data_IF_618883774862
#
_entry.id   IF_618883774862
#
_cell.length_a   1.000
_cell.length_b   1.000
_cell.length_c   1.000
_cell.angle_alpha   90.00
_cell.angle_beta   90.00
_cell.angle_gamma   90.00
#
_symmetry.space_group_name_H-M   'P 1'
#
loop_
_entity.id
_entity.type
_entity.pdbx_description
1 polymer ?
#
# COMPACT_ATOMS: atom_id res chain seq x y z
N UNK A 1 38.76 14.88 -5.64
CA UNK A 1 37.50 14.71 -6.32
C UNK A 1 37.44 13.15 -6.80
N UNK A 2 37.52 11.76 -6.40
CA UNK A 2 37.25 11.03 -6.85
C UNK A 2 36.05 10.52 -7.70
N UNK A 3 35.95 10.70 -8.84
CA UNK A 3 35.22 10.48 -9.89
C UNK A 3 34.54 9.19 -9.92
N UNK A 4 33.10 8.95 -9.02
CA UNK A 4 32.32 7.77 -9.87
C UNK A 4 32.72 6.86 -10.38
N UNK A 5 33.60 5.24 -10.04
CA UNK A 5 33.52 4.63 -11.11
C UNK A 5 32.58 4.68 -12.10
N UNK A 6 33.09 4.48 -13.57
CA UNK A 6 31.96 4.09 -14.88
C UNK A 6 31.31 3.08 -14.25
N UNK A 7 31.60 1.54 -13.68
CA UNK A 7 30.95 0.83 -13.09
C UNK A 7 29.70 0.83 -11.89
N UNK A 8 29.60 1.61 -11.25
CA UNK A 8 29.02 2.23 -10.33
C UNK A 8 28.01 2.91 -10.84
N UNK A 9 27.89 4.01 -11.56
CA UNK A 9 26.85 4.29 -12.78
C UNK A 9 26.03 3.37 -14.08
N UNK A 10 26.62 2.50 -13.89
CA UNK A 10 26.30 1.36 -14.90
C UNK A 10 25.26 0.49 -14.09
N UNK A 11 25.51 0.25 -12.99
CA UNK A 11 25.19 -0.48 -12.01
C UNK A 11 23.71 0.30 -11.23
N UNK A 12 23.83 1.69 -11.33
CA UNK A 12 22.98 2.41 -10.68
C UNK A 12 21.66 2.48 -12.55
N UNK A 13 22.37 2.39 -13.51
CA UNK A 13 21.88 2.86 -14.78
C UNK A 13 20.51 1.38 -14.75
N UNK A 14 20.92 0.21 -14.83
CA UNK A 14 20.73 -0.65 -14.40
C UNK A 14 19.61 -1.13 -13.85
N UNK A 15 19.65 -0.50 -12.42
CA UNK A 15 18.68 -0.65 -11.32
C UNK A 15 17.84 0.20 -11.44
N UNK A 16 18.15 1.71 -12.38
CA UNK A 16 16.85 2.59 -13.01
C UNK A 16 16.07 2.00 -13.98
N UNK A 17 16.64 1.31 -15.22
CA UNK A 17 16.32 0.58 -16.14
C UNK A 17 14.78 -1.10 -15.44
N UNK A 18 15.35 -0.96 -14.39
CA UNK A 18 14.67 -2.11 -13.83
C UNK A 18 13.28 -1.71 -12.82
N UNK A 19 13.05 -0.26 -12.90
CA UNK A 19 11.98 0.67 -12.62
C UNK A 19 12.34 0.38 -10.78
N UNK A 20 11.98 1.54 -9.82
CA UNK A 20 11.97 1.66 -8.75
C UNK A 20 11.35 0.67 -7.85
N UNK A 21 11.63 -0.39 -8.13
CA UNK A 21 9.82 -1.62 -7.84
C UNK A 21 10.11 -2.44 -6.70
N UNK A 22 11.14 -2.20 -5.70
CA UNK A 22 11.33 -3.17 -4.35
C UNK A 22 9.91 -3.24 -3.81
N UNK A 23 8.98 -2.15 -3.86
CA UNK A 23 7.45 -2.36 -3.15
C UNK A 23 7.11 -3.31 -3.95
N UNK A 24 5.85 -4.60 -3.57
CA UNK A 24 5.03 -4.83 -3.71
C UNK A 24 3.61 -3.99 -4.84
N UNK A 25 2.54 -4.22 -4.81
CA UNK A 25 1.39 -3.40 -5.62
C UNK A 25 0.47 -2.80 -4.51
N UNK A 26 0.35 -3.20 -3.12
CA UNK A 26 0.00 -2.92 -2.09
C UNK A 26 0.42 -1.39 -1.49
N UNK A 27 -0.27 -0.43 -1.24
CA UNK A 27 0.08 0.83 -0.84
C UNK A 27 -0.67 0.63 0.66
N UNK A 28 0.83 0.50 1.59
CA UNK A 28 0.24 0.95 3.14
C UNK A 28 -0.30 2.35 3.88
N UNK A 29 -1.17 1.92 4.49
CA UNK A 29 -1.57 3.18 5.14
C UNK A 29 -2.91 3.65 4.63
N UNK A 30 -3.78 2.71 3.88
CA UNK A 30 -4.65 2.91 3.20
C UNK A 30 -6.12 2.94 3.91
N UNK A 31 -5.81 1.46 4.96
CA UNK A 31 -7.25 1.02 5.69
C UNK A 31 -7.86 1.86 7.00
N UNK A 32 -6.16 2.16 7.59
CA UNK A 32 -6.39 2.75 8.79
C UNK A 32 -7.83 2.30 10.15
N UNK A 33 -8.47 3.45 10.82
CA UNK A 33 -9.36 2.61 11.99
C UNK A 33 -9.79 1.41 11.57
N UNK A 34 -10.07 0.30 12.03
CA UNK A 34 -11.16 -0.87 11.78
C UNK A 34 -10.69 -1.66 10.39
N UNK A 35 -9.60 -1.54 10.27
CA UNK A 35 -9.24 -2.05 9.19
C UNK A 35 -9.52 -2.94 8.85
N UNK A 36 -9.68 -3.76 9.52
CA UNK A 36 -10.72 -5.42 9.30
C UNK A 36 -11.68 -5.73 9.55
N UNK A 37 -12.34 -4.80 9.42
CA UNK A 37 -14.18 -5.06 9.78
C UNK A 37 -14.75 -4.13 8.14
N UNK A 38 -15.21 -5.37 7.90
CA UNK A 38 -16.17 -5.33 6.63
C UNK A 38 -17.37 -5.44 6.66
N UNK A 39 -17.64 -4.38 5.90
CA UNK A 39 -18.70 -3.80 5.85
C UNK A 39 -20.07 -4.97 5.71
N UNK A 40 -21.60 -4.54 5.97
CA UNK A 40 -22.38 -5.45 6.41
C UNK A 40 -22.96 -5.38 4.57
N UNK A 41 -23.94 -6.72 3.94
CA UNK A 41 -23.99 -6.97 3.07
C UNK A 41 -24.54 -5.74 1.87
N UNK A 42 -23.94 -5.45 1.08
CA UNK A 42 -24.22 -4.36 0.33
C UNK A 42 -23.33 -3.92 -0.88
N UNK A 43 -23.58 -2.91 -1.76
CA UNK A 43 -22.57 -2.14 -2.54
C UNK A 43 -22.34 -0.67 -1.98
N UNK A 44 -20.55 -0.82 -2.48
CA UNK A 44 -19.65 -0.08 -1.49
C UNK A 44 -18.82 0.54 -2.89
N UNK A 45 -18.48 2.00 -2.77
CA UNK A 45 -17.34 2.86 -3.38
C UNK A 45 -16.32 3.41 -2.36
N UNK A 46 -14.95 3.20 -2.85
CA UNK A 46 -14.34 3.72 -1.54
C UNK A 46 -13.25 4.51 -2.87
N UNK A 47 -13.32 5.75 -2.65
CA UNK A 47 -12.49 6.78 -3.21
C UNK A 47 -11.06 7.02 -2.62
N UNK A 48 -9.81 6.83 -2.72
CA UNK A 48 -8.93 6.92 -1.64
C UNK A 48 -8.08 7.78 -2.41
N UNK A 49 -7.65 9.23 -2.16
CA UNK A 49 -6.73 10.05 -2.72
C UNK A 49 -5.58 10.17 -1.53
N UNK A 50 -4.63 9.70 -2.50
CA UNK A 50 -3.51 9.47 -1.97
C UNK A 50 -2.46 10.34 -1.97
N UNK A 51 -1.68 10.88 -1.46
CA UNK A 51 -0.30 12.02 -1.79
C UNK A 51 0.72 11.83 -0.86
N UNK A 52 1.71 10.97 -1.07
CA UNK A 52 3.00 10.34 -0.81
C UNK A 52 4.31 11.08 -1.16
N UNK A 53 4.56 12.29 -0.56
CA UNK A 53 5.60 12.88 -0.50
C UNK A 53 6.92 12.31 -0.04
N UNK A 54 7.70 11.81 -1.31
CA UNK A 54 9.31 11.04 -0.99
C UNK A 54 10.25 12.11 -0.23
N UNK A 55 10.70 12.17 0.56
CA UNK A 55 11.78 12.81 1.26
C UNK A 55 13.09 12.77 1.12
N UNK A 56 13.80 11.61 0.61
CA UNK A 56 14.62 10.62 0.41
C UNK A 56 14.18 9.40 -0.05
N UNK A 57 15.56 8.55 -0.55
CA UNK A 57 15.69 7.63 -0.69
C UNK A 57 16.84 6.79 -0.22
N UNK A 58 16.54 5.90 0.16
CA UNK A 58 17.34 4.95 1.15
C UNK A 58 18.52 4.30 -0.39
N UNK A 59 19.59 4.24 0.39
CA UNK A 59 20.79 3.61 -0.85
C UNK A 59 20.35 1.76 -0.91
N UNK A 60 20.43 0.91 -1.68
CA UNK A 60 20.50 -0.47 -2.04
C UNK A 60 21.09 -0.82 -0.69
N UNK A 61 20.49 -2.07 -0.05
CA UNK A 61 20.80 -2.81 0.62
C UNK A 61 21.00 -2.19 2.25
N UNK A 62 20.59 -0.81 2.33
CA UNK A 62 20.99 0.19 3.35
C UNK A 62 19.86 0.75 3.89
N UNK A 63 20.07 1.31 4.86
CA UNK A 63 19.57 2.39 5.81
C UNK A 63 19.92 3.81 5.59
N UNK A 64 20.94 4.06 5.03
CA UNK A 64 21.39 5.57 4.63
C UNK A 64 21.46 5.68 3.75
N UNK A 65 20.98 7.41 3.31
CA UNK A 65 20.38 8.01 2.25
C UNK A 65 20.93 7.51 0.74
N UNK A 66 20.27 7.95 -0.13
CA UNK A 66 20.73 7.54 -1.42
C UNK A 66 21.48 9.41 -1.69
N UNK A 67 23.13 9.34 -2.06
CA UNK A 67 23.73 10.33 -2.56
C UNK A 67 23.00 11.55 -3.03
N UNK A 68 22.99 12.73 -3.17
CA UNK A 68 22.63 13.67 -3.74
C UNK A 68 21.17 13.87 -3.17
N UNK A 69 20.72 15.00 -3.78
CA UNK A 69 18.82 15.75 -3.95
C UNK A 69 18.14 14.55 -5.06
N UNK A 70 17.71 13.52 -4.02
CA UNK A 70 16.66 12.88 -4.30
C UNK A 70 15.53 12.66 -3.59
N UNK A 71 13.93 13.22 -5.03
CA UNK A 71 12.86 13.23 -4.10
C UNK A 71 11.72 12.48 -4.51
N UNK A 72 10.61 12.51 -4.55
CA UNK A 72 9.50 12.33 -5.41
C UNK A 72 8.10 12.81 -4.76
N UNK A 73 7.09 12.13 -5.47
CA UNK A 73 6.01 12.66 -4.89
C UNK A 73 4.93 11.90 -6.09
N UNK A 74 4.27 10.78 -5.35
CA UNK A 74 2.90 9.50 -5.73
C UNK A 74 1.48 10.62 -5.34
N UNK A 75 0.34 11.12 -6.41
CA UNK A 75 -0.73 11.14 -6.23
C UNK A 75 -1.13 10.07 -6.51
N UNK A 76 -2.50 9.66 -5.93
CA UNK A 76 -3.51 8.40 -6.55
C UNK A 76 -4.87 8.83 -5.97
N UNK A 77 -5.84 8.38 -6.85
CA UNK A 77 -6.75 8.08 -7.13
C UNK A 77 -7.16 6.59 -6.77
N UNK A 78 -7.27 5.84 -5.64
CA UNK A 78 -7.91 4.80 -6.14
C UNK A 78 -9.20 4.59 -5.76
N UNK A 79 -9.92 3.80 -7.03
CA UNK A 79 -10.69 3.43 -6.97
C UNK A 79 -11.80 1.75 -6.62
N UNK A 80 -11.97 1.70 -5.48
CA UNK A 80 -12.09 0.21 -4.34
C UNK A 80 -13.65 0.40 -4.84
N UNK A 81 -14.53 -0.81 -5.24
CA UNK A 81 -15.25 -1.28 -5.69
C UNK A 81 -15.94 -2.68 -5.12
N UNK A 82 -16.55 -2.50 -3.69
CA UNK A 82 -16.74 -3.51 -3.02
C UNK A 82 -18.03 -4.37 -3.22
N UNK A 83 -18.36 -5.49 -3.52
CA UNK A 83 -19.96 -5.77 -3.03
C UNK A 83 -19.53 -6.77 -2.11
N UNK A 84 -20.85 -6.67 -0.85
CA UNK A 84 -20.56 -7.89 -0.12
C UNK A 84 -22.57 -8.29 -0.23
N UNK A 85 -22.30 -9.70 -0.41
CA UNK A 85 -23.56 -10.13 -0.71
C UNK A 85 -24.62 -10.74 0.79
N UNK A 86 -25.24 -11.12 0.34
CA UNK A 86 -26.26 -11.92 1.20
C UNK A 86 -25.50 -13.49 1.66
N UNK A 87 -25.04 -14.13 0.69
CA UNK A 87 -24.70 -15.53 0.73
C UNK A 87 -23.61 -15.54 1.64
N UNK A 88 -23.52 -16.46 2.45
CA UNK A 88 -22.86 -16.98 3.34
C UNK A 88 -21.36 -17.95 3.32
N UNK A 89 -20.50 -17.69 3.25
CA UNK A 89 -19.35 -18.65 3.07
C UNK A 89 -18.32 -18.96 5.06
N UNK A 90 -18.10 -20.04 5.05
CA UNK A 90 -17.41 -20.25 6.34
C UNK A 90 -18.17 -19.48 7.38
N UNK A 91 -19.58 -19.11 7.55
CA UNK A 91 -20.07 -18.38 8.54
C UNK A 91 -19.93 -16.47 8.49
N UNK A 92 -19.26 -16.93 7.01
CA UNK A 92 -19.11 -15.41 6.97
C UNK A 92 -19.75 -14.52 6.03
N UNK A 93 -19.68 -13.55 5.90
CA UNK A 93 -20.62 -12.93 4.28
C UNK A 93 -19.20 -12.64 3.43
N UNK A 94 -19.95 -13.19 2.14
CA UNK A 94 -19.03 -13.46 0.99
C UNK A 94 -19.37 -11.84 0.31
N UNK A 95 -17.61 -11.61 0.19
CA UNK A 95 -18.09 -10.56 -1.08
C UNK A 95 -16.85 -10.37 -2.17
N UNK A 96 -16.97 -9.59 -2.82
CA UNK A 96 -16.00 -9.42 -4.26
C UNK A 96 -15.86 -7.80 -4.63
N UNK A 97 -14.54 -7.70 -4.82
CA UNK A 97 -13.64 -6.75 -4.79
C UNK A 97 -13.13 -5.90 -6.28
N UNK A 98 -13.01 -5.08 -6.53
CA UNK A 98 -11.92 -4.66 -7.63
C UNK A 98 -11.22 -3.16 -7.14
N UNK A 99 -9.98 -2.56 -7.67
CA UNK A 99 -9.07 -1.29 -7.47
C UNK A 99 -8.56 -1.22 -8.87
N UNK A 100 -9.56 -0.08 -9.19
CA UNK A 100 -8.71 0.89 -10.19
C UNK A 100 -8.02 2.33 -9.85
N UNK A 101 -6.54 2.00 -9.87
CA UNK A 101 -5.81 3.63 -9.26
C UNK A 101 -5.43 4.25 -10.35
N UNK A 102 -5.43 5.52 -10.82
CA UNK A 102 -5.66 6.32 -11.30
C UNK A 102 -4.44 7.35 -10.91
N UNK A 103 -2.96 7.24 -11.21
CA UNK A 103 -1.67 7.80 -10.58
C UNK A 103 -0.82 8.88 -10.93
N UNK A 104 0.08 9.81 -10.76
CA UNK A 104 0.87 10.75 -11.32
C UNK A 104 1.69 10.29 -10.46
N UNK A 105 2.96 9.91 -10.57
CA UNK A 105 4.58 9.77 -10.11
C UNK A 105 5.36 11.14 -10.98
N UNK A 106 6.23 11.61 -9.65
CA UNK A 106 6.96 12.44 -10.20
C UNK A 106 8.20 11.97 -9.24
N UNK A 107 9.20 11.73 -10.33
CA UNK A 107 10.82 11.40 -9.44
C UNK A 107 12.03 12.14 -9.78
N UNK A 108 12.74 12.81 -9.32
CA UNK A 108 14.22 12.88 -9.09
C UNK A 108 15.31 12.59 -8.76
N UNK A 109 16.17 11.57 -9.20
CA UNK A 109 17.36 10.73 -8.34
C UNK A 109 18.59 11.29 -8.98
N UNK A 110 19.05 12.45 -8.48
CA UNK A 110 20.25 12.88 -9.39
C UNK A 110 21.38 11.90 -9.36
N UNK A 111 21.50 11.07 -8.17
CA UNK A 111 22.57 9.72 -7.99
C UNK A 111 22.29 8.83 -9.43
N UNK A 112 21.25 8.43 -9.90
CA UNK A 112 20.53 7.88 -11.37
C UNK A 112 20.68 8.95 -12.62
N UNK A 113 20.68 10.25 -12.58
CA UNK A 113 20.34 10.97 -13.92
C UNK A 113 18.94 11.27 -13.71
N UNK A 114 17.85 10.69 -12.70
CA UNK A 114 16.73 10.38 -13.40
C UNK A 114 15.80 11.98 -12.96
N UNK A 115 14.99 12.31 -14.08
CA UNK A 115 14.00 13.54 -13.70
C UNK A 115 12.98 13.09 -14.79
N UNK A 116 11.63 12.45 -13.96
CA UNK A 116 10.75 12.04 -14.59
C UNK A 116 9.02 11.99 -14.28
N UNK A 117 8.31 12.34 -15.19
CA UNK A 117 6.92 12.35 -14.38
C UNK A 117 5.61 11.66 -15.28
N UNK A 118 5.13 10.50 -15.01
CA UNK A 118 3.88 10.00 -15.47
C UNK A 118 3.11 9.73 -14.70
N UNK A 119 1.61 10.10 -15.69
CA UNK A 119 0.02 9.90 -15.38
C UNK A 119 -0.18 8.77 -16.16
N UNK A 120 -1.10 8.05 -15.63
CA UNK A 120 -1.79 7.16 -15.42
C UNK A 120 -2.54 5.74 -14.97
N UNK A 121 -3.35 5.12 -15.56
CA UNK A 121 -3.77 4.07 -14.78
C UNK A 121 -2.90 3.05 -14.06
N UNK A 122 -2.93 2.66 -13.22
CA UNK A 122 -2.02 2.13 -12.43
C UNK A 122 -2.29 0.07 -12.67
N UNK A 123 -1.52 -0.89 -12.10
CA UNK A 123 -2.15 -2.13 -12.05
C UNK A 123 -2.99 -2.59 -11.22
N UNK A 124 -4.05 -2.99 -12.32
CA UNK A 124 -5.76 -3.31 -11.40
C UNK A 124 -5.60 -4.94 -10.24
N UNK A 125 -6.17 -4.05 -9.34
CA UNK A 125 -6.28 -5.36 -8.51
C UNK A 125 -7.91 -5.99 -8.73
N UNK A 126 -7.98 -7.32 -8.82
CA UNK A 126 -9.34 -7.87 -8.44
C UNK A 126 -9.17 -9.00 -7.48
N UNK A 127 -9.89 -9.10 -6.18
CA UNK A 127 -10.13 -9.54 -5.32
C UNK A 127 -11.75 -10.55 -5.48
N UNK A 128 -11.96 -11.90 -5.94
CA UNK A 128 -13.01 -12.79 -5.77
C UNK A 128 -13.05 -12.77 -4.12
N UNK A 129 -12.61 -12.97 -3.90
CA UNK A 129 -13.08 -13.50 -2.12
C UNK A 129 -12.68 -12.80 -1.36
N UNK A 130 -13.78 -12.29 -0.57
CA UNK A 130 -13.49 -11.17 0.77
C UNK A 130 -14.77 -11.99 1.63
N UNK A 131 -14.22 -12.81 2.59
CA UNK A 131 -14.74 -13.18 3.78
C UNK A 131 -14.69 -11.78 4.98
N UNK A 132 -16.10 -11.58 5.58
CA UNK A 132 -16.21 -10.89 6.76
C UNK A 132 -17.32 -11.84 7.35
N UNK A 133 -16.51 -11.56 8.75
CA UNK A 133 -16.98 -12.21 10.28
C UNK A 133 -17.17 -11.00 11.20
N UNK A 134 -18.72 -11.25 11.67
CA UNK A 134 -19.44 -10.38 12.90
C UNK A 134 -19.36 -10.90 13.95
N UNK A 135 -18.09 -10.60 15.00
CA UNK A 135 -19.10 -11.05 16.65
C UNK A 135 -19.39 -10.08 17.45
N UNK A 136 -19.96 -9.89 18.75
CA UNK A 136 -20.40 -9.02 19.98
C UNK A 136 -19.57 -7.86 20.28
N UNK A 137 -17.71 -8.08 19.87
CA UNK A 137 -17.04 -7.32 20.20
C UNK A 137 -15.40 -7.38 19.25
N UNK A 138 -15.79 -7.90 18.01
CA UNK A 138 -14.94 -8.02 17.44
C UNK A 138 -15.23 -8.45 16.03
N UNK A 139 -14.63 -8.21 14.72
CA UNK A 139 -14.63 -8.32 13.44
C UNK A 139 -13.35 -8.56 12.80
N UNK A 140 -13.87 -9.98 12.09
CA UNK A 140 -12.97 -10.51 11.02
C UNK A 140 -12.64 -10.07 9.87
N UNK A 141 -11.70 -10.15 9.16
CA UNK A 141 -11.94 -10.60 7.22
C UNK A 141 -10.15 -11.15 7.05
N UNK A 142 -10.63 -12.19 5.93
CA UNK A 142 -9.80 -12.81 5.06
C UNK A 142 -10.37 -12.61 4.06
N UNK A 143 -9.57 -12.44 2.50
CA UNK A 143 -9.69 -12.22 1.24
C UNK A 143 -8.37 -12.53 0.53
N UNK A 144 -9.01 -12.80 -0.85
CA UNK A 144 -7.40 -13.14 -1.65
C UNK A 144 -7.89 -12.88 -2.98
N UNK A 145 -6.91 -12.00 -3.92
CA UNK A 145 -7.07 -11.66 -5.19
C UNK A 145 -5.96 -11.46 -6.32
N UNK A 146 -5.84 -10.64 -7.32
CA UNK A 146 -4.33 -11.00 -8.16
C UNK A 146 -4.45 -9.36 -8.37
N UNK A 147 -2.95 -8.80 -8.25
CA UNK A 147 -2.79 -7.40 -9.35
C UNK A 147 -2.16 -7.95 -10.18
N UNK A 148 -2.88 -7.40 -11.14
CA UNK A 148 -2.43 -7.51 -12.69
C UNK A 148 -1.36 -6.81 -13.01
N UNK A 149 -0.38 -6.79 -14.25
CA UNK A 149 0.54 -6.38 -14.96
C UNK A 149 0.18 -5.90 -16.19
N UNK A 150 -1.01 -5.00 -15.97
CA UNK A 150 -1.67 -4.18 -16.67
C UNK A 150 -1.22 -2.33 -17.52
N UNK A 151 -0.45 -1.89 -16.44
CA UNK A 151 -0.21 -1.00 -16.53
C UNK A 151 1.25 -0.63 -17.34
N UNK A 152 1.16 0.38 -17.82
CA UNK A 152 3.13 0.84 -18.55
C UNK A 152 3.73 0.62 -17.37
N UNK A 153 5.33 0.36 -17.70
CA UNK A 153 6.18 -0.04 -17.61
C UNK A 153 7.59 1.01 -18.48
N UNK A 154 7.17 1.93 -18.96
CA UNK A 154 8.42 2.05 -20.05
C UNK A 154 9.17 3.28 -19.25
N UNK A 155 9.05 3.80 -18.26
CA UNK A 155 9.47 4.91 -18.00
C UNK A 155 10.07 4.97 -16.71
N UNK A 156 11.49 5.71 -15.76
CA UNK A 156 11.33 5.03 -14.17
C UNK A 156 9.34 5.69 -13.41
N UNK A 157 9.33 7.03 -13.38
CA UNK A 157 7.88 7.37 -13.17
C UNK A 157 6.63 6.56 -13.78
N UNK A 158 6.48 5.62 -14.48
CA UNK A 158 5.32 4.75 -15.43
C UNK A 158 4.78 4.14 -13.79
N UNK A 159 3.42 4.27 -14.15
CA UNK A 159 2.47 3.67 -13.14
C UNK A 159 2.48 2.18 -12.83
N UNK A 160 3.07 1.40 -13.90
CA UNK A 160 2.78 -0.35 -13.46
C UNK A 160 4.17 -0.94 -12.84
N UNK A 161 3.71 -1.96 -12.71
CA UNK A 161 4.72 -2.70 -11.85
C UNK A 161 5.92 -3.67 -12.57
N UNK A 162 4.88 -4.15 -13.62
CA UNK A 162 5.32 -5.32 -14.78
C UNK A 162 5.81 -6.55 -14.05
N UNK A 163 5.13 -6.59 -12.88
CA UNK A 163 5.08 -8.11 -12.55
C UNK A 163 3.21 -8.29 -12.01
N UNK A 164 3.06 -9.31 -11.95
CA UNK A 164 1.86 -10.05 -10.97
C UNK A 164 1.83 -10.40 -9.64
N UNK A 165 0.93 -9.69 -8.70
CA UNK A 165 0.83 -10.40 -7.26
C UNK A 165 -0.19 -11.01 -6.75
N UNK A 166 -0.30 -12.10 -6.30
CA UNK A 166 -1.53 -12.59 -5.25
C UNK A 166 -1.54 -12.39 -4.13
N UNK A 167 -2.46 -11.35 -3.56
CA UNK A 167 -2.61 -11.07 -2.56
C UNK A 167 -3.41 -11.92 -1.79
N UNK A 168 -3.22 -12.41 -0.48
CA UNK A 168 -3.58 -12.98 0.61
C UNK A 168 -3.89 -11.84 2.12
N UNK A 169 -5.18 -11.47 2.45
CA UNK A 169 -5.57 -10.95 3.14
C UNK A 169 -6.05 -11.47 4.45
N UNK A 170 -5.71 -10.98 6.01
CA UNK A 170 -6.12 -11.66 7.02
C UNK A 170 -5.93 -10.57 8.61
N UNK A 171 -7.10 -10.36 9.10
CA UNK A 171 -7.08 -9.41 10.14
C UNK A 171 -8.05 -9.38 10.93
N UNK A 172 -7.97 -8.66 12.30
CA UNK A 172 -9.64 -8.30 13.05
C UNK A 172 -9.20 -7.58 13.53
N UNK A 173 -10.27 -6.41 13.93
CA UNK A 173 -10.59 -5.62 14.57
C UNK A 173 -11.13 -5.89 15.86
N UNK A 174 -10.94 -5.26 17.11
CA UNK A 174 -11.48 -5.92 18.56
C UNK A 174 -11.93 -4.51 19.09
N UNK A 175 -13.17 -4.50 19.11
CA UNK A 175 -13.72 -3.58 20.34
C UNK A 175 -13.76 -3.80 21.92
N UNK A 176 -12.99 -3.10 22.60
CA UNK A 176 -13.05 -3.44 24.51
C UNK A 176 -13.67 -3.08 24.52
N UNK A 177 -14.63 -2.24 24.58
CA UNK A 177 -15.59 -1.88 25.15
C UNK A 177 -17.29 -1.95 24.32
N UNK A 178 -18.29 -2.43 25.04
CA UNK A 178 -19.91 -2.80 23.99
C UNK A 178 -20.52 -1.95 23.63
N UNK A 179 -19.88 -0.81 23.74
CA UNK A 179 -20.78 0.53 23.34
C UNK A 179 -19.99 0.31 21.41
N UNK A 180 -18.48 -0.24 21.59
CA UNK A 180 -17.58 -0.51 20.09
C UNK A 180 -17.23 1.05 20.19
N UNK A 181 -16.88 2.03 21.12
CA UNK A 181 -16.33 3.15 21.25
C UNK A 181 -15.05 2.94 20.82
N UNK A 182 -14.32 1.72 21.82
CA UNK A 182 -12.42 1.76 21.47
C UNK A 182 -12.32 0.49 21.06
N UNK A 183 -11.76 0.62 19.62
CA UNK A 183 -11.31 -0.19 18.95
C UNK A 183 -9.79 -0.31 18.55
N UNK A 184 -9.16 -1.95 18.35
CA UNK A 184 -7.92 -1.98 18.42
C UNK A 184 -7.86 -2.92 16.83
N UNK A 185 -7.47 -2.56 15.91
CA UNK A 185 -7.25 -3.61 14.61
C UNK A 185 -5.74 -3.86 14.21
N UNK A 186 -5.75 -5.12 13.70
CA UNK A 186 -4.30 -5.54 13.25
C UNK A 186 -4.93 -6.25 11.66
N UNK A 187 -4.69 -5.72 10.80
CA UNK A 187 -4.38 -5.93 9.37
C UNK A 187 -2.92 -6.40 8.54
N UNK A 188 -3.32 -7.69 8.15
CA UNK A 188 -1.94 -8.44 7.82
C UNK A 188 -2.17 -8.37 6.05
N UNK A 189 -1.65 -8.29 4.72
CA UNK A 189 -1.11 -8.73 3.47
C UNK A 189 -0.20 -9.34 3.34
N UNK A 190 -0.06 -10.46 2.64
CA UNK A 190 1.02 -10.88 1.61
C UNK A 190 0.80 -11.18 0.48
N UNK A 191 2.13 -10.99 -0.07
CA UNK A 191 1.79 -10.54 -1.53
C UNK A 191 2.63 -11.40 -2.34
N UNK A 192 2.80 -12.18 -2.46
CA UNK A 192 3.32 -13.15 -3.83
C UNK A 192 3.74 -12.48 -5.20
N UNK A 193 4.95 -12.40 -5.25
CA UNK A 193 5.50 -11.53 -6.70
C UNK A 193 5.62 -12.99 -7.95
N UNK A 194 5.10 -12.11 -9.25
CA UNK A 194 5.77 -13.45 -10.25
C UNK A 194 7.16 -12.84 -10.80
N UNK A 195 7.17 -13.03 -12.13
CA UNK A 195 8.51 -12.36 -12.67
C UNK A 195 8.05 -11.44 -13.37
N UNK A 196 8.91 -10.41 -13.81
CA UNK A 196 9.05 -10.00 -14.88
C UNK A 196 9.00 -10.25 -16.27
N UNK A 197 8.87 -9.60 -17.59
CA UNK A 197 9.72 -9.75 -18.32
C UNK A 197 10.76 -10.01 -19.13
N UNK A 198 11.35 -9.25 -18.04
CA UNK A 198 13.34 -9.23 -17.78
C UNK A 198 13.60 -10.26 -17.15
N UNK A 199 13.18 -11.36 -16.62
CA UNK A 199 12.75 -12.12 -15.62
C UNK A 199 13.82 -12.12 -14.26
N UNK A 200 13.49 -10.94 -13.94
CA UNK A 200 13.75 -10.31 -12.22
C UNK A 200 12.33 -10.89 -11.65
N UNK A 201 12.30 -11.51 -10.33
CA UNK A 201 11.24 -11.11 -9.19
C UNK A 201 11.30 -10.65 -8.07
N UNK A 202 10.73 -9.73 -7.83
CA UNK A 202 10.91 -9.32 -6.36
C UNK A 202 10.34 -9.89 -5.87
N UNK A 203 11.49 -9.79 -4.10
CA UNK A 203 10.89 -10.42 -3.00
C UNK A 203 9.20 -10.76 -2.82
N UNK A 204 8.45 -11.76 -2.19
CA UNK A 204 7.57 -11.67 -1.28
C UNK A 204 7.32 -10.61 -0.36
N UNK A 205 6.21 -10.41 -0.13
CA UNK A 205 5.73 -9.15 0.52
C UNK A 205 4.88 -9.66 2.15
N UNK A 206 5.25 -8.56 3.16
CA UNK A 206 4.23 -8.67 4.28
C UNK A 206 3.91 -7.21 4.29
N UNK A 207 2.72 -6.98 4.72
CA UNK A 207 2.32 -5.42 5.02
C UNK A 207 1.39 -5.65 6.49
N UNK A 208 1.30 -5.25 7.39
CA UNK A 208 0.97 -4.97 8.44
C UNK A 208 0.18 -3.52 8.67
N UNK A 209 -1.01 -3.24 8.47
CA UNK A 209 -1.27 -2.05 9.42
C UNK A 209 -2.45 -2.03 10.46
N UNK A 210 -2.04 -1.60 11.07
CA UNK A 210 -2.27 -1.55 12.77
C UNK A 210 -2.98 -0.28 13.34
N UNK A 211 -4.05 -0.01 14.40
CA UNK A 211 -4.85 1.15 14.87
C UNK A 211 -4.85 1.03 15.96
N UNK A 212 -5.45 2.08 16.89
CA UNK A 212 -6.03 2.35 17.96
C UNK A 212 -6.81 3.14 17.86
N UNK A 213 -8.16 3.31 17.63
CA UNK A 213 -9.57 4.39 17.68
C UNK A 213 -10.14 4.49 18.66
N UNK A 214 -10.56 5.45 19.22
CA UNK A 214 -11.94 6.19 19.46
C UNK A 214 -12.67 7.24 19.35
N UNK A 215 -14.21 6.35 19.21
CA UNK A 215 -15.14 7.19 18.85
C UNK A 215 -15.75 8.41 19.81
N UNK A 216 -15.78 9.66 19.52
CA UNK A 216 -16.56 10.41 19.97
C UNK A 216 -17.37 11.14 19.65
N UNK A 217 -18.91 10.65 20.09
CA UNK A 217 -20.16 11.01 19.57
C UNK A 217 -19.83 10.57 17.80
N UNK A 218 -20.06 11.60 16.66
CA UNK A 218 -19.87 10.82 15.65
C UNK A 218 -19.12 10.72 15.06
N UNK A 219 -17.42 11.12 15.70
CA UNK A 219 -16.27 11.10 15.06
C UNK A 219 -15.40 10.35 15.94
N UNK A 220 -14.42 9.67 14.52
CA UNK A 220 -13.53 8.57 15.40
C UNK A 220 -12.76 9.43 15.47
N UNK A 221 -11.75 9.04 16.11
CA UNK A 221 -9.76 9.18 15.98
C UNK A 221 -9.09 8.46 16.20
N UNK A 222 -7.87 8.24 15.98
CA UNK A 222 -7.12 7.07 16.32
C UNK A 222 -5.08 7.60 15.70
N UNK A 223 -4.75 6.60 16.11
CA UNK A 223 -3.69 6.28 15.70
C UNK A 223 -3.41 5.30 14.98
N UNK A 224 -3.00 5.26 13.84
CA UNK A 224 -2.75 4.25 12.62
C UNK A 224 -1.26 4.32 12.91
N UNK A 225 -0.92 2.94 12.58
CA UNK A 225 0.37 2.97 11.29
C UNK A 225 0.01 1.89 10.70
N UNK A 226 1.94 1.21 10.09
CA UNK A 226 2.05 0.31 8.88
C UNK A 226 3.66 -0.04 9.04
N UNK A 227 3.55 -1.56 8.58
CA UNK A 227 5.28 -1.83 8.32
C UNK A 227 5.00 -2.76 7.84
N UNK A 228 5.93 -2.40 6.64
CA UNK A 228 5.68 -3.60 5.49
C UNK A 228 7.38 -4.39 5.19
N UNK A 229 7.30 -5.53 4.87
CA UNK A 229 9.03 -6.18 4.85
C UNK A 229 8.99 -7.06 3.92
N UNK A 230 10.08 -7.00 3.20
CA UNK A 230 10.25 -8.16 2.38
C UNK A 230 10.49 -9.44 2.66
N UNK A 231 10.15 -10.43 2.72
CA UNK A 231 9.63 -11.79 2.93
C UNK A 231 11.08 -12.70 2.25
N UNK A 232 11.42 -12.82 1.26
CA UNK A 232 12.00 -13.85 0.65
C UNK A 232 13.04 -12.50 -0.12
N UNK A 233 13.55 -13.46 -0.61
CA UNK A 233 15.19 -12.44 -2.15
C UNK A 233 14.34 -12.08 -2.45
N UNK A 234 14.87 -11.29 -3.61
CA UNK A 234 14.69 -11.14 -4.77
C UNK A 234 15.52 -12.26 -5.69
N UNK A 235 15.12 -12.58 -6.68
CA UNK A 235 15.59 -13.07 -7.91
C UNK A 235 15.45 -13.04 -9.29
N UNK A 236 16.57 -13.45 -9.93
CA UNK A 236 16.65 -13.06 -11.53
C UNK A 236 18.00 -11.91 -11.60
N UNK A 237 18.45 -11.23 -12.78
CA UNK A 237 19.40 -10.52 -13.17
C UNK A 237 19.19 -9.42 -12.42
N UNK A 238 20.53 -8.79 -11.67
CA UNK A 238 20.81 -7.82 -10.79
C UNK A 238 20.08 -7.89 -9.64
N UNK A 239 19.83 -9.17 -8.79
CA UNK A 239 19.08 -9.45 -7.77
C UNK A 239 20.15 -9.65 -6.40
N UNK A 240 20.10 -8.46 -5.38
CA UNK A 240 20.95 -8.89 -4.31
C UNK A 240 19.83 -9.69 -2.87
N UNK A 241 20.70 -10.44 -2.00
CA UNK A 241 19.85 -11.29 -0.81
C UNK A 241 19.16 -9.75 0.05
N UNK A 242 19.61 -8.53 -0.10
CA UNK A 242 19.28 -7.90 0.75
C UNK A 242 17.35 -7.41 0.88
N UNK A 243 16.91 -7.28 2.24
CA UNK A 243 15.52 -6.99 1.96
C UNK A 243 14.85 -5.58 2.62
N UNK A 244 14.15 -4.92 1.79
CA UNK A 244 13.82 -3.96 2.24
C UNK A 244 12.36 -4.06 3.23
N UNK A 245 12.61 -2.88 4.05
CA UNK A 245 11.70 -2.71 4.94
C UNK A 245 11.09 -0.91 5.47
N UNK A 246 9.90 -1.04 5.95
CA UNK A 246 9.47 0.37 6.22
C UNK A 246 8.39 0.61 7.04
N UNK A 247 8.53 1.22 8.05
CA UNK A 247 7.58 1.90 9.41
C UNK A 247 7.27 3.11 9.22
N UNK A 248 5.69 2.95 10.01
CA UNK A 248 5.25 4.52 9.80
C UNK A 248 4.41 4.57 11.05
N UNK A 249 4.26 5.85 11.44
CA UNK A 249 2.95 6.39 12.32
C UNK A 249 1.92 7.32 11.59
N UNK A 250 0.90 7.49 12.38
CA UNK A 250 -0.05 8.28 11.70
C UNK A 250 -0.80 8.77 12.82
N UNK A 251 -1.62 9.11 12.21
CA UNK A 251 -2.90 9.78 13.03
C UNK A 251 -4.36 9.82 12.17
N UNK A 252 -5.15 9.08 12.12
CA UNK A 252 -6.51 9.50 11.33
C UNK A 252 -7.89 9.95 12.14
N UNK A 253 -8.70 10.52 11.17
CA UNK A 253 -10.37 10.72 11.90
C UNK A 253 -10.82 10.48 10.59
N UNK A 254 -12.04 10.09 11.65
CA UNK A 254 -13.20 9.31 10.64
C UNK A 254 -14.92 10.21 11.40
N UNK A 255 -15.24 10.57 9.82
CA UNK A 255 -16.38 11.31 10.32
C UNK A 255 -17.71 11.07 9.19
N UNK A 256 -18.90 9.56 9.74
CA UNK A 256 -19.91 9.73 8.86
C UNK A 256 -20.79 10.85 8.81
N UNK A 257 -21.15 10.83 7.32
CA UNK A 257 -22.15 12.04 6.94
C UNK A 257 -23.48 11.65 7.25
N UNK A 258 -24.28 12.35 8.37
CA UNK A 258 -25.68 11.67 8.37
C UNK A 258 -26.86 12.06 7.57
N UNK A 259 -27.24 10.63 7.80
CA UNK A 259 -28.19 10.77 6.70
C UNK A 259 -28.13 10.49 4.83
N UNK A 260 -26.25 10.68 4.75
CA UNK A 260 -25.63 10.50 3.43
C UNK A 260 -25.53 8.65 3.02
N UNK A 261 -25.64 8.09 3.99
CA UNK A 261 -24.88 6.85 3.51
C UNK A 261 -22.79 7.04 2.91
N UNK A 262 -22.44 7.68 3.62
CA UNK A 262 -20.94 8.48 3.47
C UNK A 262 -20.51 8.98 4.55
N UNK A 263 -19.13 8.02 4.31
CA UNK A 263 -18.00 8.52 5.40
C UNK A 263 -16.85 8.79 4.90
N UNK A 264 -16.47 10.36 5.52
CA UNK A 264 -14.83 10.99 4.98
C UNK A 264 -14.19 10.08 5.56
N UNK A 265 -12.65 9.96 5.49
CA UNK A 265 -11.88 9.73 6.06
C UNK A 265 -10.76 10.40 5.86
N UNK A 266 -9.34 11.10 6.54
CA UNK A 266 -8.67 11.89 6.41
C UNK A 266 -7.50 10.86 7.77
N UNK A 267 -6.48 10.95 7.14
CA UNK A 267 -4.84 10.13 7.59
C UNK A 267 -4.12 10.96 6.90
N UNK A 268 -2.87 10.96 7.77
CA UNK A 268 -1.32 11.61 8.10
C UNK A 268 -0.56 10.61 8.63
N UNK A 269 0.91 9.95 7.48
CA UNK A 269 1.80 8.99 7.98
C UNK A 269 2.79 10.36 8.07
N UNK A 270 4.08 9.90 9.02
CA UNK A 270 4.94 9.41 8.42
C UNK A 270 5.98 8.54 8.75
N UNK A 271 6.87 8.11 8.03
CA UNK A 271 7.54 6.84 8.01
C UNK A 271 8.80 7.46 8.93
N UNK A 272 9.25 6.50 9.98
CA UNK A 272 10.08 6.19 11.02
C UNK A 272 11.18 6.00 10.95
N UNK A 273 10.97 4.63 9.96
CA UNK A 273 12.60 3.78 9.40
C UNK A 273 11.89 3.20 8.02
N UNK A 274 12.74 3.18 7.09
CA UNK A 274 13.03 2.50 6.06
C UNK A 274 14.57 1.67 5.87
N UNK A 275 14.56 0.69 5.19
CA UNK A 275 15.43 -0.07 4.77
C UNK A 275 15.40 -0.26 3.41
N UNK A 276 16.54 -0.15 2.26
CA UNK A 276 16.70 -0.96 1.12
C UNK A 276 16.68 -1.91 0.92
N UNK A 277 15.81 -2.59 0.07
CA UNK A 277 16.30 -3.97 -0.53
C UNK A 277 17.45 -3.91 -1.80
N UNK A 278 17.44 -4.71 -3.06
CA UNK A 278 17.88 -4.96 -4.02
C UNK A 278 17.97 -3.24 -4.45
N UNK A 279 17.50 -2.85 -4.86
CA UNK A 279 16.97 -0.99 -5.71
C UNK A 279 16.73 -0.38 -4.11
N UNK A 280 16.77 1.08 -4.50
CA UNK A 280 16.55 2.32 -3.54
C UNK A 280 15.00 2.40 -3.32
N UNK A 281 14.80 2.90 -2.02
CA UNK A 281 13.36 2.12 -1.38
C UNK A 281 13.48 3.95 -0.67
N UNK A 282 12.02 4.67 -1.23
CA UNK A 282 11.21 5.51 -0.48
C UNK A 282 11.05 6.12 0.47
N UNK A 283 11.62 6.74 1.31
CA UNK A 283 11.24 7.81 2.68
C UNK A 283 10.41 8.92 2.68
N UNK A 284 8.98 8.84 3.50
CA UNK A 284 8.49 10.23 3.52
C UNK A 284 7.44 10.40 4.03
N UNK A 285 6.13 10.96 3.87
CA UNK A 285 4.96 11.27 4.21
C UNK A 285 3.68 11.04 3.85
N UNK A 286 2.80 10.35 4.28
CA UNK A 286 1.64 9.97 3.35
C UNK A 286 0.52 10.93 3.87
N UNK A 287 -0.23 11.68 3.09
CA UNK A 287 -1.74 12.28 3.32
C UNK A 287 -2.69 11.74 2.39
N UNK A 288 -4.02 10.93 3.11
CA UNK A 288 -5.12 10.39 2.21
C UNK A 288 -5.77 10.85 2.51
N UNK A 289 -7.18 11.10 1.88
CA UNK A 289 -8.62 11.50 1.79
C UNK A 289 -9.39 9.65 1.31
N UNK A 290 -10.20 9.81 2.23
CA UNK A 290 -11.05 8.54 1.74
C UNK A 290 -12.18 9.00 1.69
N UNK A 291 -13.00 8.94 0.73
CA UNK A 291 -14.75 8.76 0.71
C UNK A 291 -14.88 7.57 0.82
N UNK A 292 -16.13 6.97 1.51
CA UNK A 292 -16.31 5.90 1.63
C UNK A 292 -18.59 6.24 1.14
N UNK A 293 -18.82 5.45 0.17
CA UNK A 293 -20.43 5.33 0.17
C UNK A 293 -20.82 3.88 -0.20
N UNK A 294 -22.04 3.92 0.52
CA UNK A 294 -22.98 2.84 0.33
C UNK A 294 -24.38 3.00 -0.53
N UNK A 295 -24.80 2.24 -1.39
CA UNK A 295 -25.55 2.13 -1.97
C UNK A 295 -26.68 0.87 -1.50
#
# INVERSE_FOLDING_TARGET
MKTPSIAAAAALALLAATGAHADGHYVPGVEGIQAASVPPPGKYYLGYLVNYNIDDFRAPGSSSNLPGHNRGTVTALANRFVWITDYTLLGANYGVEAIVPLMRTSLTINAAGISDSRSGVGDVYLGPLVLGWHGPQWDAVAAAGLWLDNASTSDPASPGKGFKSTMLTGGLTYYFDRAKTLSGAALMRYERNSKTSAGYRPGDQVTLEWSLGKAFGAVSAGIVGYSQWQTTNDSGPGASSDKAARHAVGAELVYPVPGAGVFLKGAVYKEVSAKAGTGPQPKGSLVRFTLVKAF
#
